data_IF_949379655706
#
_entry.id   IF_949379655706
#
_cell.length_a   1.000
_cell.length_b   1.000
_cell.length_c   1.000
_cell.angle_alpha   90.00
_cell.angle_beta   90.00
_cell.angle_gamma   90.00
#
_symmetry.space_group_name_H-M   'P 1'
#
loop_
_entity.id
_entity.type
_entity.pdbx_description
1 polymer ?
#
# COMPACT_ATOMS: atom_id res chain seq x y z
N UNK A 1 22.50 -1.55 9.82
CA UNK A 1 22.39 -1.90 8.62
C UNK A 1 21.56 -0.92 7.56
N UNK A 2 22.22 -0.23 6.59
CA UNK A 2 21.35 0.71 5.48
C UNK A 2 20.03 -0.43 4.44
N UNK A 3 18.88 0.47 4.65
CA UNK A 3 17.89 0.24 3.63
C UNK A 3 17.13 1.02 2.84
N UNK A 4 16.63 0.74 1.52
CA UNK A 4 15.66 1.99 0.70
C UNK A 4 14.43 1.90 1.11
N UNK A 5 13.70 3.04 0.93
CA UNK A 5 12.46 3.00 1.83
C UNK A 5 11.72 3.51 0.65
N UNK A 6 10.51 2.50 0.57
CA UNK A 6 9.45 2.66 -0.39
C UNK A 6 8.06 2.94 -0.51
N UNK A 7 7.64 4.17 -0.29
CA UNK A 7 6.03 3.87 -0.87
C UNK A 7 5.83 3.18 -2.06
N UNK A 8 4.67 2.30 -1.83
CA UNK A 8 3.64 1.89 -2.56
C UNK A 8 2.77 2.12 -3.77
N UNK A 9 1.73 2.87 -3.59
CA UNK A 9 1.21 3.29 -4.66
C UNK A 9 1.33 4.25 -5.32
N UNK A 10 1.43 4.32 -6.73
CA UNK A 10 1.41 6.00 -7.56
C UNK A 10 3.39 5.64 -7.48
N UNK A 11 4.20 5.00 -6.60
CA UNK A 11 5.73 5.16 -6.48
C UNK A 11 6.05 3.88 -6.84
N UNK A 12 5.63 2.66 -6.58
CA UNK A 12 6.40 1.72 -7.07
C UNK A 12 5.84 0.84 -8.15
N UNK A 13 4.00 0.93 -7.66
CA UNK A 13 2.78 0.71 -8.96
C UNK A 13 1.97 1.99 -9.13
N UNK A 14 1.75 2.08 -10.44
CA UNK A 14 1.27 3.26 -11.37
C UNK A 14 0.55 4.01 -10.63
N UNK A 15 -1.05 2.98 -9.72
CA UNK A 15 -2.11 3.17 -9.35
C UNK A 15 -2.15 2.92 -8.29
N UNK A 16 -3.39 3.62 -7.51
CA UNK A 16 -3.73 2.93 -6.28
C UNK A 16 -4.11 1.76 -6.43
N UNK A 17 -3.32 0.47 -5.56
CA UNK A 17 -3.87 -0.87 -5.99
C UNK A 17 -4.72 -1.16 -5.16
N UNK A 18 -5.31 -0.80 -3.90
CA UNK A 18 -6.65 -0.85 -2.96
C UNK A 18 -7.74 -0.61 -4.52
N UNK A 19 -7.89 0.42 -4.67
CA UNK A 19 -8.81 1.00 -5.85
C UNK A 19 -8.88 -0.31 -6.76
N UNK A 20 -7.86 -0.02 -8.18
CA UNK A 20 -7.77 -0.93 -8.77
C UNK A 20 -7.98 -2.76 -8.32
N UNK A 21 -8.00 -3.46 -7.28
CA UNK A 21 -8.06 -4.28 -6.55
C UNK A 21 -9.61 -4.52 -6.32
N UNK A 22 -10.30 -3.58 -5.68
CA UNK A 22 -11.62 -3.25 -5.57
C UNK A 22 -12.25 -4.02 -6.94
N UNK A 23 -12.54 -2.96 -7.72
CA UNK A 23 -12.42 -2.94 -9.26
C UNK A 23 -12.54 -4.50 -9.78
N UNK A 24 -11.25 -5.06 -10.12
CA UNK A 24 -11.06 -6.44 -10.39
C UNK A 24 -11.64 -7.21 -9.54
N UNK A 25 -12.18 -7.16 -8.04
CA UNK A 25 -13.18 -8.32 -7.74
C UNK A 25 -14.65 -7.87 -8.00
N UNK A 26 -14.87 -6.31 -7.74
CA UNK A 26 -16.37 -6.04 -8.56
C UNK A 26 -16.52 -7.09 -10.33
N UNK A 27 -15.71 -6.60 -10.89
CA UNK A 27 -15.58 -7.07 -12.33
C UNK A 27 -16.16 -8.76 -12.39
N UNK A 28 -15.05 -9.26 -11.44
CA UNK A 28 -15.46 -10.74 -11.42
C UNK A 28 -16.41 -11.15 -9.96
N UNK A 29 -17.24 -10.59 -9.86
CA UNK A 29 -17.65 -11.12 -9.19
C UNK A 29 -18.84 -9.61 -8.70
N UNK A 30 -20.08 -9.60 -10.19
CA UNK A 30 -20.96 -8.53 -10.12
C UNK A 30 -21.91 -8.13 -9.00
N UNK A 31 -22.40 -9.18 -8.84
CA UNK A 31 -23.25 -9.23 -7.29
C UNK A 31 -22.70 -8.48 -6.12
N UNK A 32 -21.66 -8.41 -6.10
CA UNK A 32 -20.88 -7.05 -5.44
C UNK A 32 -21.62 -5.71 -5.34
N UNK A 33 -22.32 -5.26 -6.57
CA UNK A 33 -23.19 -4.36 -6.99
C UNK A 33 -23.74 -4.02 -6.01
N UNK A 34 -24.57 -5.30 -5.45
CA UNK A 34 -25.80 -5.10 -4.49
C UNK A 34 -25.14 -4.32 -2.94
N UNK A 35 -24.16 -3.71 -2.24
CA UNK A 35 -23.60 -3.66 -1.32
C UNK A 35 -22.89 -2.48 -1.75
N UNK A 36 -22.55 -2.19 -2.68
CA UNK A 36 -21.95 -0.52 -3.61
C UNK A 36 -23.05 0.37 -2.39
N UNK A 37 -23.96 0.64 -2.51
CA UNK A 37 -24.79 1.62 -2.16
C UNK A 37 -23.93 1.69 -0.41
N UNK A 38 -23.78 0.80 0.24
CA UNK A 38 -23.28 0.86 1.62
C UNK A 38 -22.04 1.04 1.51
N UNK A 39 -21.53 0.75 0.48
CA UNK A 39 -19.79 1.40 0.97
C UNK A 39 -19.46 2.39 0.36
N UNK A 40 -20.64 3.18 -0.41
CA UNK A 40 -20.59 4.93 -0.99
C UNK A 40 -20.77 5.35 0.63
N UNK A 41 -21.73 4.97 1.07
CA UNK A 41 -21.44 5.88 2.44
C UNK A 41 -20.18 5.81 3.09
N UNK A 42 -19.95 4.41 3.29
CA UNK A 42 -18.71 3.88 4.01
C UNK A 42 -17.18 5.38 3.57
N UNK A 43 -17.43 5.52 2.13
CA UNK A 43 -16.51 5.84 1.72
C UNK A 43 -16.41 7.64 1.74
N UNK A 44 -17.60 8.11 1.47
CA UNK A 44 -18.30 9.65 1.81
C UNK A 44 -17.88 9.60 3.58
N UNK A 45 -18.45 8.96 4.44
CA UNK A 45 -17.69 8.93 5.80
C UNK A 45 -16.51 8.95 5.82
N UNK A 46 -15.70 8.52 5.28
CA UNK A 46 -14.20 8.23 5.61
C UNK A 46 -13.36 9.60 4.60
N UNK A 47 -14.43 10.34 3.54
CA UNK A 47 -13.23 10.95 3.59
C UNK A 47 -13.56 12.60 4.14
N UNK A 48 -15.29 12.57 4.91
CA UNK A 48 -16.08 13.81 5.80
C UNK A 48 -15.17 13.80 7.45
N UNK A 49 -14.15 12.16 7.44
CA UNK A 49 -13.30 12.16 8.65
C UNK A 49 -14.32 11.60 9.78
N UNK A 50 -15.52 11.28 9.45
CA UNK A 50 -16.30 10.96 10.08
C UNK A 50 -16.47 9.02 10.67
N UNK A 51 -15.88 8.97 11.67
CA UNK A 51 -15.82 7.26 12.07
C UNK A 51 -14.27 7.11 11.70
N UNK A 52 -13.24 7.86 11.24
CA UNK A 52 -11.97 7.44 11.22
C UNK A 52 -11.60 6.26 10.31
N UNK A 53 -10.81 6.17 10.74
CA UNK A 53 -10.08 4.89 9.93
C UNK A 53 -11.09 3.58 9.80
N UNK A 54 -11.87 3.50 10.66
CA UNK A 54 -12.90 2.38 10.84
C UNK A 54 -13.90 2.06 9.37
N UNK A 55 -14.35 3.01 8.83
CA UNK A 55 -14.56 3.27 7.57
C UNK A 55 -14.12 2.50 6.35
N UNK A 56 -12.91 3.15 6.50
CA UNK A 56 -11.82 2.14 5.78
C UNK A 56 -12.47 0.63 5.77
N UNK A 57 -12.15 -0.02 6.73
CA UNK A 57 -12.11 -1.20 6.99
C UNK A 57 -13.83 -1.75 6.52
N UNK A 58 -14.74 -0.99 7.14
CA UNK A 58 -16.49 -1.17 6.79
C UNK A 58 -16.35 -1.11 5.24
N UNK A 59 -15.69 -0.32 4.40
CA UNK A 59 -16.02 -0.16 2.76
C UNK A 59 -15.04 -1.76 2.39
N UNK A 60 -14.02 -2.28 2.95
CA UNK A 60 -13.81 -3.24 2.41
C UNK A 60 -14.78 -5.12 2.99
N UNK A 61 -15.81 -4.52 3.33
CA UNK A 61 -16.65 -5.71 3.98
C UNK A 61 -17.23 -6.78 2.67
N UNK A 62 -16.63 -6.27 1.50
CA UNK A 62 -17.20 -7.12 0.37
C UNK A 62 -15.99 -8.40 0.16
N UNK A 63 -15.02 -8.45 1.08
CA UNK A 63 -13.81 -9.54 1.32
C UNK A 63 -14.31 -10.78 1.95
N UNK A 64 -15.83 -10.50 2.38
CA UNK A 64 -16.49 -12.26 2.98
C UNK A 64 -17.06 -12.45 1.82
N UNK A 65 -17.11 -11.95 0.66
CA UNK A 65 -18.25 -12.18 -0.92
C UNK A 65 -17.34 -13.30 -1.59
N UNK A 66 -15.97 -13.12 -1.04
CA UNK A 66 -14.87 -13.65 -2.38
C UNK A 66 -13.76 -14.15 -1.83
N UNK A 67 -13.38 -15.34 -2.55
CA UNK A 67 -12.03 -15.73 -2.08
C UNK A 67 -10.52 -14.44 -2.52
N UNK A 68 -10.77 -14.26 -1.10
CA UNK A 68 -9.72 -13.16 -1.25
C UNK A 68 -8.02 -13.70 -1.73
N UNK A 69 -7.67 -14.87 -1.43
CA UNK A 69 -6.55 -15.41 -1.80
C UNK A 69 -6.35 -15.26 -3.03
N UNK A 70 -7.49 -16.24 -3.99
CA UNK A 70 -7.67 -16.87 -5.05
C UNK A 70 -7.31 -15.30 -5.86
N UNK A 71 -8.41 -13.98 -5.05
CA UNK A 71 -8.72 -12.76 -6.12
C UNK A 71 -6.86 -11.85 -5.68
N UNK A 72 -6.44 -12.04 -5.10
CA UNK A 72 -4.81 -11.54 -4.60
C UNK A 72 -4.24 -11.73 -5.41
N UNK A 73 -4.10 -13.02 -6.12
CA UNK A 73 -2.88 -14.22 -6.41
C UNK A 73 -3.02 -13.37 -7.99
N UNK A 74 -4.74 -13.86 -8.52
CA UNK A 74 -4.86 -13.34 -9.97
C UNK A 74 -4.89 -11.48 -9.99
N UNK A 75 -5.13 -10.80 -9.21
CA UNK A 75 -4.78 -9.88 -9.43
C UNK A 75 -3.36 -8.92 -9.64
N UNK A 76 -2.23 -9.80 -9.14
CA UNK A 76 -0.81 -9.80 -9.57
C UNK A 76 -0.14 -10.66 -10.73
N UNK A 77 -0.88 -11.94 -11.07
CA UNK A 77 -0.29 -12.55 -12.40
C UNK A 77 -1.05 -11.14 -13.05
N UNK A 78 -2.04 -10.73 -13.13
CA UNK A 78 -2.57 -9.55 -14.39
C UNK A 78 -1.47 -8.36 -14.00
N UNK A 79 -1.39 -7.75 -13.28
CA UNK A 79 -0.98 -6.45 -12.94
C UNK A 79 0.62 -6.31 -12.74
N UNK A 80 1.02 -7.49 -12.27
CA UNK A 80 2.69 -7.38 -11.41
C UNK A 80 3.66 -6.86 -13.05
N UNK A 81 3.73 -7.17 -14.10
CA UNK A 81 4.20 -5.82 -15.39
C UNK A 81 4.08 -4.82 -15.28
N UNK A 82 3.38 -4.39 -14.56
CA UNK A 82 2.74 -2.53 -14.51
C UNK A 82 4.05 -2.16 -12.99
N UNK A 83 4.25 -3.02 -12.38
CA UNK A 83 5.65 -2.45 -11.64
C UNK A 83 6.62 -1.40 -12.16
N UNK A 84 7.09 -0.51 -11.53
CA UNK A 84 8.31 0.16 -12.05
C UNK A 84 9.96 -0.50 -12.05
N UNK A 85 10.45 -0.75 -13.08
CA UNK A 85 11.73 -1.02 -13.11
C UNK A 85 12.94 -1.10 -12.67
N UNK A 86 12.53 0.45 -11.59
CA UNK A 86 13.47 0.87 -10.55
C UNK A 86 13.45 -0.10 -9.07
N UNK A 87 11.97 -0.86 -8.91
CA UNK A 87 11.47 -1.40 -7.48
C UNK A 87 12.11 -2.90 -8.04
N UNK A 88 12.87 -3.47 -8.82
CA UNK A 88 12.85 -4.44 -9.25
C UNK A 88 14.48 -5.24 -8.58
N UNK A 89 14.13 -6.52 -8.14
CA UNK A 89 15.45 -6.51 -6.84
C UNK A 89 16.83 -6.42 -7.56
N UNK A 90 16.74 -7.10 -9.26
CA UNK A 90 17.91 -6.74 -10.04
C UNK A 90 18.44 -5.23 -10.28
N UNK A 91 17.65 -3.91 -10.24
CA UNK A 91 17.71 -2.74 -9.95
C UNK A 91 17.75 -2.26 -8.34
N UNK A 92 17.78 -2.72 -7.47
CA UNK A 92 18.10 -2.09 -6.74
C UNK A 92 19.69 -2.39 -5.55
N UNK A 93 19.89 -1.62 -4.95
CA UNK A 93 21.54 -1.58 -4.45
C UNK A 93 21.56 -2.09 -2.79
N UNK A 94 20.26 -1.76 -2.59
CA UNK A 94 20.14 -2.29 -1.01
C UNK A 94 18.52 -2.77 -0.65
N UNK A 95 18.73 -3.55 0.55
CA UNK A 95 17.79 -4.06 0.81
C UNK A 95 16.39 -3.29 0.65
N UNK A 96 15.20 -3.59 0.19
CA UNK A 96 13.83 -3.11 -0.03
C UNK A 96 13.11 -2.76 1.57
N UNK A 97 12.81 -1.67 2.07
CA UNK A 97 11.77 -1.53 2.72
C UNK A 97 10.15 -1.19 2.03
N UNK A 98 9.14 -1.77 2.32
CA UNK A 98 7.84 -0.96 1.80
C UNK A 98 7.01 -0.81 2.92
N UNK A 99 6.75 0.97 2.81
CA UNK A 99 5.39 1.33 3.63
C UNK A 99 4.58 2.17 3.17
N UNK A 100 3.42 1.51 2.80
CA UNK A 100 2.10 1.62 2.37
C UNK A 100 0.67 1.51 2.93
N UNK A 101 -0.10 2.69 2.86
CA UNK A 101 -1.44 2.78 3.32
C UNK A 101 -2.32 1.46 2.88
N UNK A 102 -2.26 0.97 1.64
CA UNK A 102 -2.72 -0.40 1.18
C UNK A 102 -2.79 -1.28 2.31
N UNK A 103 -3.46 -2.71 1.67
CA UNK A 103 -4.05 -3.88 2.68
C UNK A 103 -2.77 -4.75 2.76
N UNK A 104 -2.44 -5.24 3.67
CA UNK A 104 -0.74 -5.80 3.72
C UNK A 104 -0.97 -7.38 3.27
N UNK A 105 -2.05 -7.75 3.20
CA UNK A 105 -2.91 -8.87 2.20
C UNK A 105 -2.62 -8.85 1.01
N UNK A 106 -2.99 -7.95 0.20
CA UNK A 106 -3.23 -7.46 -1.04
C UNK A 106 -1.45 -7.28 -1.51
N UNK A 107 -0.45 -6.20 -0.60
CA UNK A 107 0.73 -6.07 -1.22
C UNK A 107 1.82 -7.42 -0.81
N UNK A 108 1.59 -8.61 0.09
CA UNK A 108 2.43 -9.17 0.47
C UNK A 108 3.20 -9.92 -0.18
N UNK A 109 2.08 -10.94 -1.12
CA UNK A 109 2.52 -11.64 -2.22
C UNK A 109 3.68 -10.92 -3.06
N UNK A 110 3.41 -9.86 -4.21
CA UNK A 110 4.40 -9.18 -4.46
C UNK A 110 6.07 -9.02 -3.87
N UNK A 111 5.25 -8.14 -2.43
CA UNK A 111 6.95 -7.72 -2.17
C UNK A 111 8.02 -9.02 -1.45
N UNK A 112 6.84 -10.61 -1.26
CA UNK A 112 7.30 -11.24 -0.89
C UNK A 112 8.16 -11.94 -2.70
N UNK A 113 7.60 -11.81 -3.71
CA UNK A 113 8.24 -12.27 -5.20
C UNK A 113 9.11 -11.28 -5.23
N UNK A 114 9.47 -10.09 -5.30
CA UNK A 114 10.02 -8.77 -4.69
C UNK A 114 11.43 -9.23 -4.05
N UNK A 115 11.33 -9.82 -3.41
CA UNK A 115 12.21 -10.07 -2.14
C UNK A 115 12.09 -8.83 -1.50
N UNK A 116 11.06 -8.17 -1.05
CA UNK A 116 11.24 -6.69 -0.34
C UNK A 116 11.72 -7.74 1.54
N UNK A 117 12.69 -7.27 2.00
CA UNK A 117 12.90 -7.07 3.57
C UNK A 117 11.81 -7.47 4.46
N UNK A 118 11.08 -5.95 4.59
CA UNK A 118 10.29 -6.02 5.30
C UNK A 118 9.03 -4.88 4.59
N UNK A 119 7.98 -5.60 4.94
CA UNK A 119 6.42 -5.04 4.66
C UNK A 119 5.90 -4.12 5.66
N UNK A 120 5.79 -3.13 5.93
CA UNK A 120 5.34 -2.20 6.56
C UNK A 120 3.36 -1.71 6.28
N UNK A 121 2.47 -2.31 6.19
CA UNK A 121 1.18 -1.82 5.76
C UNK A 121 -0.06 -1.77 6.41
N UNK A 122 -1.50 -1.10 6.35
CA UNK A 122 -1.90 -1.50 6.31
C UNK A 122 -2.44 -2.74 6.72
N UNK A 123 -2.97 -3.00 8.18
CA UNK A 123 -3.79 -4.27 8.58
C UNK A 123 -5.62 -4.49 8.67
N UNK A 124 -5.21 -5.02 7.62
CA UNK A 124 -6.77 -5.69 7.67
C UNK A 124 -7.02 -7.03 7.65
N UNK A 125 -8.01 -7.60 7.87
CA UNK A 125 -8.07 -9.17 8.14
C UNK A 125 -9.07 -9.28 6.55
N UNK A 126 -8.08 -10.65 6.22
CA UNK A 126 -8.51 -11.03 4.09
C UNK A 126 -9.65 -11.52 4.44
N UNK A 127 -10.62 -11.89 5.25
CA UNK A 127 -11.81 -12.46 5.09
C UNK A 127 -13.15 -11.79 5.35
N UNK A 128 -12.63 -10.69 6.47
CA UNK A 128 -13.68 -9.49 6.56
C UNK A 128 -14.05 -8.21 6.67
N UNK A 129 -12.51 -8.03 5.99
CA UNK A 129 -11.94 -6.22 5.72
C UNK A 129 -11.75 -5.64 6.98
N UNK A 130 -12.52 -6.35 8.19
CA UNK A 130 -11.72 -5.16 9.14
C UNK A 130 -10.81 -4.97 9.25
N UNK A 131 -10.05 -3.54 9.81
CA UNK A 131 -9.03 -3.01 10.44
C UNK A 131 -8.40 -3.21 12.01
N UNK A 132 -7.20 -4.07 11.76
CA UNK A 132 -6.64 -4.58 13.18
C UNK A 132 -5.67 -3.39 13.86
N UNK A 133 -6.25 -2.03 13.47
CA UNK A 133 -4.71 -1.13 13.38
C UNK A 133 -5.38 0.44 12.81
N UNK A 134 -4.80 1.07 13.32
CA UNK A 134 -4.71 2.45 12.21
C UNK A 134 -4.39 1.89 10.80
N UNK A 135 -4.45 3.19 9.84
CA UNK A 135 -4.01 3.57 9.13
C UNK A 135 -2.87 3.62 8.46
N UNK A 136 -1.85 2.53 8.12
CA UNK A 136 -0.58 2.84 7.70
C UNK A 136 -0.31 4.02 6.78
N UNK A 137 -0.59 5.37 7.24
CA UNK A 137 -0.48 6.64 6.52
C UNK A 137 -0.26 7.55 7.52
N UNK A 138 0.27 8.75 6.57
CA UNK A 138 1.08 9.80 7.15
C UNK A 138 2.09 10.02 8.11
N UNK A 139 2.16 10.24 9.56
CA UNK A 139 2.60 9.94 10.49
C UNK A 139 2.61 8.66 11.25
N UNK A 140 1.88 7.74 10.87
CA UNK A 140 1.52 6.35 11.35
C UNK A 140 2.81 5.52 10.99
N UNK A 141 3.12 5.78 9.59
CA UNK A 141 4.00 5.30 8.88
C UNK A 141 5.55 5.07 9.74
N UNK A 142 5.81 6.51 10.18
CA UNK A 142 6.95 6.76 11.09
C UNK A 142 6.85 5.81 12.06
N UNK A 143 5.72 5.97 12.76
CA UNK A 143 5.62 5.44 14.49
C UNK A 143 5.75 3.61 13.94
N UNK A 144 5.11 2.57 12.58
CA UNK A 144 5.25 1.80 12.68
C UNK A 144 6.65 1.23 11.66
N UNK A 145 7.43 2.12 11.00
CA UNK A 145 8.67 1.83 11.07
C UNK A 145 9.80 1.60 11.89
N UNK A 146 9.31 2.25 13.29
CA UNK A 146 10.46 2.75 14.19
C UNK A 146 10.18 1.46 15.25
N UNK A 147 8.68 1.20 15.48
CA UNK A 147 7.98 0.21 16.25
C UNK A 147 8.47 -1.57 15.10
N UNK A 148 8.94 -1.60 13.92
CA UNK A 148 9.38 -2.47 12.81
C UNK A 148 10.90 -2.64 13.27
N UNK A 149 11.46 -1.73 13.03
CA UNK A 149 12.92 -1.36 12.40
C UNK A 149 13.38 -0.62 13.51
N UNK A 150 13.65 -0.20 14.94
CA UNK A 150 14.18 0.76 15.68
C UNK A 150 15.79 1.08 15.11
N UNK A 151 16.39 0.33 14.13
CA UNK A 151 17.78 0.79 14.30
C UNK A 151 18.23 0.59 12.71
N UNK A 152 16.91 0.57 12.30
CA UNK A 152 17.21 0.85 10.57
C UNK A 152 17.48 2.68 10.11
N UNK A 153 18.51 2.38 9.35
CA UNK A 153 18.76 3.73 8.89
C UNK A 153 18.05 3.54 7.08
N UNK A 154 18.20 4.63 6.26
CA UNK A 154 17.02 5.08 5.58
C UNK A 154 18.33 5.54 4.45
N UNK A 155 18.72 4.85 3.39
CA UNK A 155 19.35 5.69 2.44
C UNK A 155 18.98 6.56 1.67
N UNK A 156 17.85 5.93 1.14
CA UNK A 156 16.76 6.52 -0.48
C UNK A 156 15.70 5.94 0.03
N UNK A 157 14.92 7.04 -0.04
CA UNK A 157 13.39 7.27 0.31
C UNK A 157 12.43 7.57 -1.09
N UNK A 158 11.47 6.41 -1.47
CA UNK A 158 10.85 7.00 -2.67
C UNK A 158 9.25 6.96 -2.27
N UNK A 159 8.92 8.44 -2.94
CA UNK A 159 7.30 8.41 -2.63
C UNK A 159 6.88 9.47 -3.68
N UNK A 160 5.46 9.17 -4.54
CA UNK A 160 4.71 10.37 -4.80
C UNK A 160 4.33 11.55 -4.13
N UNK A 161 3.89 11.07 -3.28
CA UNK A 161 3.72 12.13 -2.05
C UNK A 161 4.22 13.02 -1.27
N UNK A 162 5.08 14.55 -1.70
CA UNK A 162 5.46 14.93 -1.03
C UNK A 162 4.88 15.81 0.31
N UNK A 163 3.20 15.96 0.44
CA UNK A 163 3.19 16.03 1.55
C UNK A 163 2.49 15.18 2.72
N UNK A 164 2.10 14.09 2.24
CA UNK A 164 1.83 13.36 2.74
C UNK A 164 3.00 12.04 3.49
N UNK A 165 3.57 12.04 3.01
CA UNK A 165 4.62 11.40 2.90
C UNK A 165 5.79 12.08 3.23
N UNK A 166 5.92 13.47 3.56
CA UNK A 166 7.05 14.25 4.49
C UNK A 166 7.40 13.90 6.22
N UNK A 167 6.63 13.06 6.36
CA UNK A 167 7.51 12.22 7.36
C UNK A 167 8.68 11.29 7.03
N UNK A 168 7.92 10.47 6.54
CA UNK A 168 9.25 9.57 5.32
C UNK A 168 10.35 9.47 4.91
N UNK A 169 10.25 10.79 4.09
CA UNK A 169 11.29 11.64 3.48
C UNK A 169 11.90 12.33 4.75
N UNK A 170 11.77 12.77 6.03
CA UNK A 170 13.20 13.26 6.68
C UNK A 170 14.00 11.97 7.49
N UNK A 171 13.45 10.50 7.17
CA UNK A 171 14.00 9.56 7.46
C UNK A 171 15.44 8.86 6.92
N UNK A 172 15.15 9.61 5.28
CA UNK A 172 16.19 9.16 4.24
C UNK A 172 17.65 10.11 4.22
N UNK A 173 18.60 9.61 3.68
CA UNK A 173 19.67 10.40 3.54
C UNK A 173 19.40 10.76 1.83
N UNK A 174 19.23 10.36 1.18
CA UNK A 174 18.44 10.89 -0.17
C UNK A 174 16.87 10.52 -0.45
N UNK A 175 16.52 11.78 -0.81
CA UNK A 175 14.94 11.65 -0.94
C UNK A 175 14.43 11.83 -2.84
N UNK A 176 13.87 10.63 -3.11
CA UNK A 176 13.50 10.51 -4.80
C UNK A 176 11.80 11.09 -4.42
N UNK A 177 11.45 11.87 -5.42
CA UNK A 177 10.32 12.15 -5.53
C UNK A 177 9.65 10.99 -6.80
N UNK A 178 8.77 10.34 -6.85
CA UNK A 178 8.68 9.28 -8.25
C UNK A 178 7.25 9.66 -8.44
N UNK A 179 6.78 10.24 -9.93
CA UNK A 179 6.05 10.73 -10.32
C UNK A 179 5.95 9.98 -11.80
N UNK A 180 5.15 8.65 -12.31
CA UNK A 180 4.95 8.03 -13.25
C UNK A 180 5.82 7.25 -13.86
N UNK A 181 6.60 6.56 -12.60
CA UNK A 181 7.91 6.12 -12.88
C UNK A 181 8.94 7.10 -13.24
N UNK A 182 9.18 8.01 -13.29
CA UNK A 182 10.32 8.81 -13.02
C UNK A 182 10.84 8.93 -11.63
N UNK A 183 12.09 9.30 -11.26
CA UNK A 183 12.55 9.67 -9.96
C UNK A 183 13.17 11.42 -10.35
N UNK A 184 12.65 11.74 -9.42
CA UNK A 184 13.38 13.13 -9.47
C UNK A 184 14.35 13.40 -7.91
N UNK A 185 15.62 13.17 -7.69
CA UNK A 185 15.95 13.84 -6.48
C UNK A 185 15.76 14.62 -5.65
N UNK A 186 15.02 15.19 -4.53
CA UNK A 186 14.57 16.29 -3.90
C UNK A 186 15.80 16.84 -3.10
N UNK A 187 16.39 16.13 -2.15
CA UNK A 187 17.43 15.79 -1.32
C UNK A 187 18.52 15.26 -1.49
#
# INVERSE_FOLDING_TARGET
MKFDLYDFDKTVFPVDSESVFYLFCLIRHPWLIVILPYQLVCLACFFLKIGGDKMKGRFFCFLRFVNTEKMVKKFWEKNERRIYPFFRPENRDLPAVVCSASPEFLLRPICEKYKVHTLIATRLDPHTGRMTGLNCKDGEKVIRINEAMPDAKFEKVFSDSLKSDAPIFALGEINYHAVSGKLTRIK
#
